data_IF_001673366962
#
_entry.id   IF_001673366962
#
_cell.length_a   1.000
_cell.length_b   1.000
_cell.length_c   1.000
_cell.angle_alpha   90.00
_cell.angle_beta   90.00
_cell.angle_gamma   90.00
#
_symmetry.space_group_name_H-M   'P 1'
#
loop_
_entity.id
_entity.type
_entity.pdbx_description
1 polymer ?
#
# COMPACT_ATOMS: atom_id res chain seq x y z
N UNK A 1 12.01 -70.33 46.02
CA UNK A 1 10.82 -69.14 46.58
C UNK A 1 9.56 -69.68 45.12
N UNK A 2 8.93 -70.74 45.40
CA UNK A 2 8.14 -70.86 44.14
C UNK A 2 6.55 -70.04 44.63
N UNK A 3 6.19 -68.83 43.31
CA UNK A 3 5.01 -67.67 43.68
C UNK A 3 4.15 -68.70 43.80
N UNK A 4 3.27 -68.85 45.05
CA UNK A 4 1.77 -69.35 45.13
C UNK A 4 0.40 -68.71 43.94
N UNK A 5 0.41 -69.31 43.17
CA UNK A 5 -0.64 -68.31 42.04
C UNK A 5 -1.78 -68.45 42.59
N UNK A 6 -2.60 -67.20 43.29
CA UNK A 6 -3.74 -68.06 43.45
C UNK A 6 -4.99 -67.90 42.30
N UNK A 7 -5.81 -68.56 42.16
CA UNK A 7 -6.87 -68.85 41.52
C UNK A 7 -7.74 -67.79 40.78
N UNK A 8 -7.27 -66.82 42.20
CA UNK A 8 -7.87 -65.55 41.50
C UNK A 8 -7.75 -64.41 40.64
N UNK A 9 -6.34 -64.66 40.56
CA UNK A 9 -5.52 -64.10 39.07
C UNK A 9 -6.04 -64.92 37.54
N UNK A 10 -5.73 -65.97 37.84
CA UNK A 10 -6.21 -66.63 36.38
C UNK A 10 -7.80 -66.29 36.15
N UNK A 11 -8.96 -65.96 36.78
CA UNK A 11 -10.25 -65.66 36.85
C UNK A 11 -10.10 -64.17 36.37
N UNK A 12 -9.48 -63.41 36.45
CA UNK A 12 -8.96 -61.71 36.22
C UNK A 12 -8.65 -62.21 34.91
N UNK A 13 -7.39 -62.58 34.48
CA UNK A 13 -7.35 -62.61 33.46
C UNK A 13 -8.27 -63.18 32.30
N UNK A 14 -9.11 -64.29 32.58
CA UNK A 14 -10.01 -64.85 31.81
C UNK A 14 -11.41 -63.37 31.52
N UNK A 15 -11.68 -62.78 32.03
CA UNK A 15 -12.56 -61.51 32.03
C UNK A 15 -12.44 -60.60 31.36
N UNK A 16 -10.53 -60.68 31.09
CA UNK A 16 -9.98 -59.21 30.49
C UNK A 16 -9.28 -59.96 28.82
N UNK A 17 -9.79 -61.63 28.64
CA UNK A 17 -10.01 -62.02 27.53
C UNK A 17 -11.50 -61.64 26.79
N UNK A 18 -12.47 -62.15 27.86
CA UNK A 18 -13.94 -61.60 27.23
C UNK A 18 -14.33 -60.64 26.72
N UNK A 19 -13.04 -59.51 27.35
CA UNK A 19 -13.73 -57.68 27.02
C UNK A 19 -12.61 -57.42 25.92
N UNK A 20 -12.02 -58.22 25.06
CA UNK A 20 -11.28 -58.11 23.62
C UNK A 20 -12.24 -58.67 22.73
N UNK A 21 -13.02 -59.40 22.89
CA UNK A 21 -13.55 -59.88 21.40
C UNK A 21 -14.72 -58.47 20.78
N UNK A 22 -14.56 -57.36 20.53
CA UNK A 22 -14.69 -56.54 19.41
C UNK A 22 -15.48 -55.70 19.69
N UNK A 23 -14.90 -54.66 20.65
CA UNK A 23 -15.09 -53.32 20.87
C UNK A 23 -14.09 -51.91 21.08
N UNK A 24 -14.37 -50.91 20.15
CA UNK A 24 -13.33 -50.10 19.98
C UNK A 24 -13.22 -49.28 21.47
N UNK A 25 -11.74 -49.16 21.63
CA UNK A 25 -11.20 -48.46 22.62
C UNK A 25 -11.86 -46.92 22.94
N UNK A 26 -12.10 -45.91 23.95
CA UNK A 26 -12.58 -44.87 24.06
C UNK A 26 -11.75 -44.38 24.87
N UNK A 27 -11.30 -43.42 23.89
CA UNK A 27 -10.18 -42.28 24.33
C UNK A 27 -10.71 -41.35 24.95
N UNK A 28 -10.71 -41.06 25.94
CA UNK A 28 -10.74 -40.18 27.24
C UNK A 28 -9.71 -38.78 26.77
N UNK A 29 -10.19 -37.87 26.93
CA UNK A 29 -9.87 -36.82 26.34
C UNK A 29 -10.08 -35.19 26.55
N UNK A 30 -11.29 -35.37 27.62
CA UNK A 30 -11.72 -34.20 27.49
C UNK A 30 -11.71 -33.67 29.06
N UNK A 31 -11.07 -32.00 29.55
CA UNK A 31 -11.25 -31.51 30.46
C UNK A 31 -9.90 -31.60 31.81
N UNK A 32 -9.05 -31.01 31.95
CA UNK A 32 -8.80 -29.29 32.36
C UNK A 32 -7.09 -29.25 32.38
N UNK A 33 -6.58 -28.07 32.71
CA UNK A 33 -6.78 -26.57 31.42
C UNK A 33 -5.52 -26.15 31.69
N UNK A 34 -5.82 -25.03 29.70
CA UNK A 34 -4.51 -24.36 30.01
C UNK A 34 -3.03 -24.60 30.22
N UNK A 35 -2.41 -24.29 28.82
CA UNK A 35 -0.87 -23.70 28.42
C UNK A 35 -0.31 -24.19 26.87
N UNK A 36 -0.35 -23.88 26.04
CA UNK A 36 0.35 -23.78 24.66
C UNK A 36 0.62 -25.32 24.36
N UNK A 37 0.71 -25.56 22.55
CA UNK A 37 0.86 -24.37 21.88
C UNK A 37 0.34 -25.53 20.53
N UNK A 38 -0.58 -25.68 20.01
CA UNK A 38 -1.03 -27.18 18.77
C UNK A 38 -0.85 -26.71 17.78
N UNK A 39 -0.20 -27.65 16.99
CA UNK A 39 0.18 -28.12 15.70
C UNK A 39 -1.23 -28.85 15.08
N UNK A 40 -2.43 -27.94 14.78
CA UNK A 40 -3.52 -28.42 13.81
C UNK A 40 -3.68 -29.00 12.92
N UNK A 41 -4.72 -30.12 13.01
CA UNK A 41 -4.51 -31.30 11.78
C UNK A 41 -5.30 -30.69 10.90
N UNK A 42 -4.98 -31.27 9.37
CA UNK A 42 -5.66 -30.93 7.86
C UNK A 42 -7.00 -31.78 8.22
N UNK A 43 -7.75 -30.58 8.40
CA UNK A 43 -9.39 -30.60 7.58
C UNK A 43 -8.99 -30.32 6.33
N UNK A 44 -8.64 -31.03 5.19
CA UNK A 44 -8.87 -31.01 3.76
C UNK A 44 -10.38 -30.59 3.40
N UNK A 45 -10.33 -29.43 3.58
CA UNK A 45 -11.65 -28.54 2.54
C UNK A 45 -11.16 -28.39 1.23
N UNK A 46 -11.69 -29.15 0.14
CA UNK A 46 -11.13 -28.28 -0.76
C UNK A 46 -11.80 -27.15 -1.22
N UNK A 47 -10.29 -26.64 -1.18
CA UNK A 47 -10.26 -24.98 -1.54
C UNK A 47 -10.66 -24.67 -2.56
N UNK A 48 -11.82 -25.25 -3.24
CA UNK A 48 -11.88 -24.54 -4.52
C UNK A 48 -11.53 -23.25 -4.93
N UNK A 49 -10.71 -23.34 -5.93
CA UNK A 49 -9.96 -22.45 -6.50
C UNK A 49 -10.48 -21.50 -7.47
N UNK A 50 -12.04 -20.89 -6.95
CA UNK A 50 -12.77 -19.89 -7.43
C UNK A 50 -11.96 -18.77 -7.32
N UNK A 51 -11.24 -18.68 -8.45
CA UNK A 51 -10.59 -16.79 -9.25
C UNK A 51 -11.60 -16.27 -8.69
N UNK A 52 -11.88 -15.14 -7.82
CA UNK A 52 -12.71 -14.66 -6.87
C UNK A 52 -12.13 -12.88 -7.47
N UNK A 53 -12.68 -12.42 -8.65
CA UNK A 53 -11.83 -11.14 -9.14
C UNK A 53 -12.14 -10.18 -8.12
N UNK A 54 -13.10 -10.19 -7.36
CA UNK A 54 -13.28 -9.54 -6.15
C UNK A 54 -12.00 -9.33 -5.55
N UNK A 55 -12.03 -10.63 -5.18
CA UNK A 55 -11.22 -10.32 -4.05
C UNK A 55 -9.30 -9.84 -4.56
N UNK A 56 -9.28 -9.76 -5.66
CA UNK A 56 -8.25 -9.05 -6.48
C UNK A 56 -8.38 -7.63 -6.42
N UNK A 57 -9.81 -7.13 -6.79
CA UNK A 57 -10.15 -5.78 -6.57
C UNK A 57 -9.98 -5.46 -4.79
N UNK A 58 -10.08 -6.08 -3.77
CA UNK A 58 -10.20 -6.07 -2.20
C UNK A 58 -8.75 -5.30 -1.75
N UNK A 59 -8.20 -6.81 -2.40
CA UNK A 59 -6.70 -6.36 -2.44
C UNK A 59 -5.94 -5.34 -3.51
N UNK A 60 -6.45 -4.62 -4.38
CA UNK A 60 -6.18 -3.66 -5.41
C UNK A 60 -6.12 -1.94 -4.50
N UNK A 61 -7.88 -2.49 -3.84
CA UNK A 61 -8.35 -1.19 -2.71
C UNK A 61 -7.13 -1.54 -1.70
N UNK A 62 -7.25 -2.01 -1.23
CA UNK A 62 -6.69 -2.21 0.06
C UNK A 62 -4.71 -1.70 -0.31
N UNK A 63 -4.34 -2.20 -1.29
CA UNK A 63 -2.85 -1.74 -1.18
C UNK A 63 -3.02 -0.19 -2.16
N UNK A 64 -4.06 0.20 -3.01
CA UNK A 64 -4.47 1.82 -2.97
C UNK A 64 -5.05 2.61 -1.92
N UNK A 65 -5.63 1.92 -0.99
CA UNK A 65 -5.71 2.65 0.08
C UNK A 65 -4.25 2.78 1.29
N UNK A 66 -3.53 1.62 1.44
CA UNK A 66 -2.06 1.54 2.02
C UNK A 66 -1.09 2.77 1.32
N UNK A 67 -1.13 2.85 0.20
CA UNK A 67 -0.21 3.38 -0.85
C UNK A 67 -0.44 4.93 -0.20
N UNK A 68 -2.11 4.93 -0.58
CA UNK A 68 -2.63 6.95 0.05
C UNK A 68 -2.35 6.87 1.01
N UNK A 69 -2.04 6.41 2.32
CA UNK A 69 -1.64 6.90 3.71
C UNK A 69 -0.30 6.94 4.06
N UNK A 70 0.49 6.06 2.58
CA UNK A 70 1.77 6.58 2.62
C UNK A 70 2.22 7.64 2.13
N UNK A 71 1.25 7.70 1.28
CA UNK A 71 1.88 9.28 0.40
C UNK A 71 1.06 10.04 1.50
N UNK A 72 0.10 9.80 2.28
CA UNK A 72 -0.18 10.99 3.43
C UNK A 72 0.62 11.85 4.22
N UNK A 73 1.48 10.55 4.50
CA UNK A 73 2.60 10.72 5.27
C UNK A 73 3.81 11.58 4.98
N UNK A 74 3.72 11.63 3.28
CA UNK A 74 5.21 11.52 3.33
C UNK A 74 4.95 13.02 2.46
N UNK A 75 3.70 13.35 2.30
CA UNK A 75 3.20 15.17 1.47
C UNK A 75 3.82 16.17 2.09
N UNK A 76 4.48 17.25 2.13
CA UNK A 76 4.42 18.29 2.43
C UNK A 76 3.26 19.26 2.15
N UNK A 77 2.39 18.91 3.30
CA UNK A 77 1.37 19.39 3.59
C UNK A 77 1.18 20.89 4.02
N UNK A 78 1.71 21.20 4.82
CA UNK A 78 1.84 22.32 5.37
C UNK A 78 2.41 23.46 4.87
N UNK A 79 3.81 23.53 3.92
CA UNK A 79 3.81 24.50 3.14
C UNK A 79 2.90 24.78 2.05
N UNK A 80 2.30 23.51 1.47
CA UNK A 80 1.28 23.29 0.30
C UNK A 80 0.03 23.93 0.80
N UNK A 81 -0.40 23.89 1.89
CA UNK A 81 -1.77 24.40 2.36
C UNK A 81 -1.25 25.72 2.61
N UNK A 82 -0.38 26.76 3.26
CA UNK A 82 0.15 28.27 3.47
C UNK A 82 0.21 28.74 2.12
N UNK A 83 0.56 28.06 1.07
CA UNK A 83 1.03 28.63 -0.30
C UNK A 83 -0.59 28.69 -0.61
N UNK A 84 -1.16 27.63 -0.66
CA UNK A 84 -2.75 27.65 -1.19
C UNK A 84 -3.66 28.79 -0.85
N UNK A 85 -3.73 29.13 0.53
CA UNK A 85 -4.59 29.62 1.39
C UNK A 85 -3.98 31.77 0.74
N UNK A 86 -2.84 31.36 0.46
CA UNK A 86 -2.41 32.92 0.25
C UNK A 86 -2.64 32.74 -1.35
N UNK A 87 -3.17 31.83 -2.24
CA UNK A 87 -3.40 31.98 -4.01
C UNK A 87 -4.98 31.68 -3.43
N UNK A 88 -5.37 31.44 -2.61
CA UNK A 88 -7.06 31.79 -2.17
C UNK A 88 -7.44 32.94 -2.23
N UNK A 89 -7.14 33.77 -1.55
CA UNK A 89 -7.18 35.21 -1.31
C UNK A 89 -6.87 35.67 -2.78
N UNK A 90 -5.63 35.71 -3.93
CA UNK A 90 -5.84 36.29 -4.94
C UNK A 90 -7.03 35.51 -5.85
N UNK A 91 -6.98 34.40 -6.03
CA UNK A 91 -8.07 33.80 -6.50
C UNK A 91 -9.67 34.05 -6.63
N UNK A 92 -9.66 34.55 -5.49
CA UNK A 92 -11.29 34.91 -4.82
C UNK A 92 -10.87 36.15 -5.84
N UNK A 93 -10.46 36.92 -5.22
CA UNK A 93 -11.11 38.31 -5.84
C UNK A 93 -10.62 38.69 -7.52
N UNK A 94 -9.95 37.67 -7.91
CA UNK A 94 -9.17 37.30 -9.54
C UNK A 94 -10.95 37.01 -10.29
N UNK A 95 -11.41 35.91 -9.65
CA UNK A 95 -12.74 35.64 -9.95
C UNK A 95 -13.63 35.63 -9.80
N UNK A 96 -14.04 36.79 -8.64
CA UNK A 96 -15.40 37.26 -7.94
C UNK A 96 -15.20 39.02 -8.76
N UNK A 97 -14.34 39.68 -9.18
CA UNK A 97 -14.22 40.89 -9.58
C UNK A 97 -14.03 40.91 -11.18
N UNK A 98 -13.45 39.44 -11.62
CA UNK A 98 -13.40 39.25 -13.21
C UNK A 98 -11.69 40.19 -13.36
N UNK A 99 -10.58 40.15 -12.48
CA UNK A 99 -9.38 41.11 -12.98
C UNK A 99 -8.41 39.98 -12.69
N UNK A 100 -7.99 39.89 -14.10
CA UNK A 100 -6.93 39.01 -14.98
C UNK A 100 -5.75 38.93 -14.47
N UNK A 101 -5.15 40.23 -14.12
CA UNK A 101 -4.06 40.36 -13.43
C UNK A 101 -3.50 39.75 -12.21
N UNK A 102 -4.83 39.90 -11.30
CA UNK A 102 -5.11 39.02 -10.03
C UNK A 102 -4.74 37.32 -9.91
N UNK A 103 -5.42 36.84 -11.14
CA UNK A 103 -5.35 35.71 -11.54
C UNK A 103 -3.94 35.08 -11.65
N UNK A 104 -2.95 35.87 -12.28
CA UNK A 104 -1.61 35.59 -12.90
C UNK A 104 -0.89 34.86 -11.71
N UNK A 105 -0.83 36.01 -10.22
CA UNK A 105 0.17 35.55 -9.31
C UNK A 105 -0.74 34.75 -8.53
N UNK A 106 -2.07 34.81 -8.19
CA UNK A 106 -2.70 33.61 -8.07
C UNK A 106 -3.01 31.71 -8.25
N UNK A 107 -2.19 31.71 -9.79
CA UNK A 107 -2.51 30.43 -10.36
C UNK A 107 -0.98 30.16 -10.26
N UNK A 108 0.09 30.70 -10.59
CA UNK A 108 1.16 30.29 -10.27
C UNK A 108 1.41 30.11 -8.70
N UNK A 109 0.97 30.59 -7.92
CA UNK A 109 1.02 30.01 -6.25
C UNK A 109 0.24 28.94 -6.41
N UNK A 110 -1.01 28.65 -7.05
CA UNK A 110 -1.80 27.35 -6.80
C UNK A 110 -0.61 26.41 -6.96
N UNK A 111 -0.25 26.77 -8.48
CA UNK A 111 0.44 25.74 -8.94
C UNK A 111 1.92 25.41 -8.29
N UNK A 112 1.99 26.31 -7.93
CA UNK A 112 3.78 26.08 -6.84
C UNK A 112 2.91 25.25 -5.51
N UNK A 113 1.93 25.34 -5.22
CA UNK A 113 1.75 25.02 -3.49
C UNK A 113 1.24 23.31 -3.92
N UNK A 114 0.84 23.15 -5.00
CA UNK A 114 -0.03 21.87 -5.66
C UNK A 114 2.03 20.80 -5.84
N UNK A 115 2.97 21.66 -6.61
CA UNK A 115 3.97 21.23 -6.91
C UNK A 115 5.07 21.38 -5.55
N UNK A 116 4.64 21.88 -4.70
CA UNK A 116 5.63 21.48 -2.89
C UNK A 116 4.81 20.36 -2.28
N UNK A 117 3.14 20.41 -2.01
CA UNK A 117 3.04 19.19 -1.50
C UNK A 117 3.46 17.71 -2.06
N UNK A 118 3.71 17.26 -3.31
CA UNK A 118 4.42 16.27 -4.37
C UNK A 118 5.33 16.48 -4.27
N UNK A 119 6.53 17.40 -3.33
CA UNK A 119 8.05 16.99 -3.47
C UNK A 119 8.81 16.04 -2.88
N UNK A 120 8.16 15.56 -2.35
CA UNK A 120 8.60 14.35 -1.46
C UNK A 120 8.45 13.08 -2.57
N UNK A 121 7.97 13.02 -3.23
CA UNK A 121 7.49 12.12 -4.15
C UNK A 121 8.01 12.06 -5.34
N UNK A 122 8.03 13.18 -6.42
CA UNK A 122 8.61 13.68 -7.61
C UNK A 122 10.02 14.13 -7.24
N UNK A 123 10.43 14.83 -6.48
CA UNK A 123 11.32 15.51 -5.63
C UNK A 123 11.22 17.09 -6.49
N UNK A 124 12.37 17.66 -6.98
CA UNK A 124 12.02 18.84 -7.62
C UNK A 124 11.39 18.92 -8.93
N UNK A 125 10.97 17.88 -9.36
CA UNK A 125 10.33 17.67 -10.62
C UNK A 125 8.91 17.65 -10.41
N UNK A 126 8.67 17.93 -9.05
CA UNK A 126 6.59 18.03 -8.96
C UNK A 126 6.97 19.52 -8.75
N UNK A 127 7.76 20.60 -8.28
CA UNK A 127 7.93 22.26 -8.12
C UNK A 127 7.32 22.54 -9.44
N UNK A 128 8.77 21.87 -10.03
CA UNK A 128 8.46 22.55 -12.24
C UNK A 128 7.36 22.23 -12.67
N UNK A 129 6.65 20.81 -12.65
CA UNK A 129 5.54 20.41 -12.92
C UNK A 129 4.18 21.30 -12.20
N UNK A 130 4.33 22.05 -11.20
CA UNK A 130 3.22 22.72 -10.79
C UNK A 130 3.47 24.23 -10.70
N UNK A 131 4.19 24.55 -10.99
CA UNK A 131 4.48 25.80 -11.53
C UNK A 131 3.95 26.02 -13.09
N UNK A 132 4.31 24.96 -14.19
CA UNK A 132 4.10 24.58 -15.33
C UNK A 132 2.50 24.78 -15.46
N UNK A 133 1.99 23.73 -14.17
CA UNK A 133 0.37 23.74 -14.47
C UNK A 133 -0.28 25.10 -13.98
N UNK A 134 0.34 25.54 -12.78
CA UNK A 134 -0.43 27.03 -12.95
C UNK A 134 -0.36 27.97 -14.37
N UNK A 135 0.81 28.29 -14.92
CA UNK A 135 1.09 29.18 -16.35
C UNK A 135 0.17 27.77 -17.55
N UNK A 136 -0.07 26.90 -17.13
CA UNK A 136 -1.06 26.52 -18.21
C UNK A 136 -2.54 26.37 -17.89
N UNK A 137 -2.86 26.69 -16.40
CA UNK A 137 -4.15 27.59 -15.71
C UNK A 137 -4.09 28.68 -16.16
N UNK A 138 -3.75 29.76 -16.36
CA UNK A 138 -3.27 30.97 -17.16
C UNK A 138 -3.74 30.51 -18.52
N UNK A 139 -3.28 30.10 -19.35
CA UNK A 139 -3.38 29.52 -20.61
C UNK A 139 -5.21 29.69 -20.57
N UNK A 140 -5.59 28.41 -19.89
CA UNK A 140 -7.13 27.77 -20.28
C UNK A 140 -7.95 28.73 -19.93
N UNK A 141 -7.74 28.98 -18.10
CA UNK A 141 -8.88 29.88 -17.27
C UNK A 141 -8.81 31.02 -17.75
N UNK A 142 -7.95 31.70 -18.56
CA UNK A 142 -7.69 33.28 -19.08
C UNK A 142 -8.59 33.20 -20.39
N UNK A 143 -8.02 32.47 -21.12
CA UNK A 143 -9.06 32.38 -22.04
C UNK A 143 -10.40 31.68 -22.06
N UNK A 144 -10.77 31.20 -21.06
CA UNK A 144 -12.24 30.53 -20.80
C UNK A 144 -12.66 31.68 -20.16
N UNK A 145 -12.57 31.87 -19.36
CA UNK A 145 -12.82 32.70 -18.55
C UNK A 145 -12.80 34.42 -18.20
N UNK A 146 -11.85 34.91 -18.39
CA UNK A 146 -11.29 36.10 -19.08
C UNK A 146 -11.05 36.65 -20.42
N UNK A 147 -11.18 35.59 -20.95
CA UNK A 147 -11.73 36.41 -22.73
C UNK A 147 -10.04 36.43 -23.19
N UNK A 148 -9.26 36.41 -22.52
CA UNK A 148 -7.81 36.84 -22.54
C UNK A 148 -7.59 36.56 -23.92
N UNK A 149 -6.20 36.71 -24.99
CA UNK A 149 -5.85 35.75 -26.04
C UNK A 149 -4.42 35.66 -26.24
N UNK A 150 -3.45 36.04 -24.66
CA UNK A 150 -2.42 36.25 -24.67
C UNK A 150 -1.71 35.12 -24.48
N UNK A 151 -1.17 34.09 -25.90
CA UNK A 151 -0.32 33.04 -25.36
C UNK A 151 0.94 32.75 -24.53
N UNK A 152 1.19 34.35 -23.87
CA UNK A 152 2.28 34.57 -23.24
C UNK A 152 2.72 33.30 -22.35
N UNK A 153 1.63 32.57 -21.28
CA UNK A 153 1.81 31.63 -20.47
C UNK A 153 2.22 30.34 -21.05
N UNK A 154 2.52 29.80 -22.49
CA UNK A 154 3.09 28.95 -22.82
C UNK A 154 4.63 28.81 -22.99
N UNK A 155 5.15 30.23 -22.96
CA UNK A 155 6.68 30.26 -23.14
C UNK A 155 7.21 29.74 -22.11
N UNK A 156 6.73 29.82 -20.84
CA UNK A 156 7.60 29.40 -19.02
C UNK A 156 6.76 28.11 -19.53
N UNK A 157 5.90 27.75 -19.66
CA UNK A 157 4.91 26.57 -18.92
C UNK A 157 6.09 25.32 -20.34
N UNK A 158 6.19 25.08 -21.17
CA UNK A 158 6.72 24.18 -21.77
C UNK A 158 7.79 23.74 -21.51
N UNK A 159 9.02 25.11 -21.42
CA UNK A 159 10.60 24.31 -20.77
C UNK A 159 10.24 24.19 -19.23
N UNK A 160 9.34 24.24 -18.64
CA UNK A 160 9.54 24.26 -17.44
C UNK A 160 9.49 22.49 -17.31
N UNK A 161 8.11 22.11 -17.78
CA UNK A 161 7.20 20.89 -18.04
C UNK A 161 8.69 20.16 -18.48
N UNK A 162 9.12 20.38 -19.53
CA UNK A 162 10.68 19.57 -20.52
C UNK A 162 11.54 19.62 -19.40
N UNK A 163 12.06 20.56 -18.38
CA UNK A 163 12.71 20.13 -17.32
C UNK A 163 12.14 19.53 -16.23
N UNK A 164 11.26 19.73 -15.88
CA UNK A 164 10.91 19.04 -15.33
C UNK A 164 10.48 17.55 -15.28
N UNK A 165 10.23 17.23 -16.27
CA UNK A 165 10.57 15.60 -16.98
C UNK A 165 11.84 15.46 -17.15
N UNK A 166 12.66 16.15 -17.39
CA UNK A 166 14.06 15.68 -17.33
C UNK A 166 14.41 15.25 -16.10
N UNK A 167 14.09 16.26 -15.40
CA UNK A 167 14.62 16.03 -13.70
C UNK A 167 13.84 14.88 -13.11
N UNK A 168 12.59 14.52 -13.27
CA UNK A 168 12.12 12.84 -13.33
C UNK A 168 12.68 12.18 -13.78
N UNK A 169 12.83 11.79 -15.06
CA UNK A 169 13.33 10.93 -15.21
C UNK A 169 15.04 10.65 -14.62
N UNK A 170 15.48 11.88 -14.56
CA UNK A 170 16.79 11.61 -14.04
C UNK A 170 16.99 10.89 -12.49
N UNK A 171 16.39 11.29 -11.72
CA UNK A 171 15.87 10.87 -10.25
C UNK A 171 15.20 9.57 -10.29
N UNK A 172 13.99 9.10 -11.48
CA UNK A 172 13.97 8.13 -11.40
C UNK A 172 14.74 6.79 -11.70
N UNK A 173 15.97 7.48 -12.85
CA UNK A 173 16.79 6.45 -12.94
C UNK A 173 18.13 6.01 -11.71
N UNK A 174 18.11 7.19 -10.90
CA UNK A 174 18.89 6.60 -9.71
C UNK A 174 18.26 6.01 -8.77
N UNK A 175 16.74 5.92 -8.43
CA UNK A 175 15.98 4.94 -7.97
C UNK A 175 15.90 3.68 -8.13
N UNK A 176 15.62 3.79 -9.43
CA UNK A 176 16.26 2.27 -10.26
C UNK A 176 17.64 2.07 -9.70
N UNK A 177 18.54 2.71 -9.85
CA UNK A 177 19.68 2.06 -9.51
C UNK A 177 19.70 1.53 -8.00
N UNK A 178 18.87 2.23 -7.21
CA UNK A 178 19.48 2.00 -5.51
C UNK A 178 18.57 0.75 -5.42
N UNK A 179 17.15 0.68 -6.08
CA UNK A 179 15.85 -0.61 -6.32
C UNK A 179 16.74 -1.80 -6.74
N UNK A 180 17.89 -2.05 -7.83
CA UNK A 180 18.74 -2.99 -8.36
C UNK A 180 19.29 -3.52 -7.20
N UNK A 181 19.57 -2.92 -6.07
CA UNK A 181 20.63 -3.40 -4.89
C UNK A 181 19.69 -4.12 -3.73
N UNK A 182 18.73 -3.69 -3.92
CA UNK A 182 17.75 -4.43 -2.65
C UNK A 182 17.29 -6.28 -3.87
N UNK A 183 16.88 -5.86 -4.92
CA UNK A 183 15.99 -7.08 -5.85
C UNK A 183 17.03 -8.88 -5.46
N UNK A 184 18.70 -8.55 -5.36
CA UNK A 184 18.99 -9.34 -4.70
C UNK A 184 18.56 -9.97 -4.10
N UNK A 185 18.63 -9.51 -3.03
CA UNK A 185 18.69 -9.53 -1.34
C UNK A 185 17.25 -9.97 -1.56
N UNK A 186 16.01 -9.76 -2.09
CA UNK A 186 14.57 -10.26 -1.91
C UNK A 186 14.51 -11.30 -2.52
N UNK A 187 15.34 -11.26 -4.07
CA UNK A 187 15.61 -13.12 -3.92
C UNK A 187 15.95 -14.14 -3.84
N UNK A 188 16.76 -13.69 -2.88
CA UNK A 188 17.33 -14.41 -2.11
C UNK A 188 16.77 -14.87 -1.05
N UNK A 189 15.73 -13.35 -0.35
CA UNK A 189 15.08 -13.93 1.02
C UNK A 189 13.83 -14.94 0.17
N UNK A 190 13.54 -14.75 -0.75
CA UNK A 190 12.54 -15.82 -1.89
C UNK A 190 13.24 -17.23 -2.01
N UNK A 191 14.00 -17.34 -2.48
CA UNK A 191 14.78 -18.22 -2.59
C UNK A 191 14.84 -19.02 -1.29
N UNK A 192 15.22 -18.52 -0.41
CA UNK A 192 15.07 -18.92 1.31
C UNK A 192 13.95 -19.34 1.74
N UNK A 193 13.21 -18.98 1.47
CA UNK A 193 11.27 -18.66 1.85
C UNK A 193 10.69 -20.39 0.83
N UNK A 194 11.24 -20.24 -0.15
CA UNK A 194 10.62 -20.91 -0.69
C UNK A 194 10.99 -22.56 -0.82
N UNK A 195 12.70 -22.33 -0.45
CA UNK A 195 13.38 -23.49 -0.13
C UNK A 195 13.18 -23.99 1.23
N UNK A 196 12.59 -23.19 2.70
CA UNK A 196 12.11 -24.08 3.60
C UNK A 196 10.71 -24.87 3.38
N UNK A 197 9.81 -24.26 2.75
CA UNK A 197 8.52 -24.91 2.95
C UNK A 197 9.10 -26.60 2.27
N UNK A 198 9.61 -27.03 1.63
CA UNK A 198 9.76 -28.14 0.83
C UNK A 198 10.26 -29.23 2.34
N UNK A 199 9.44 -29.40 3.56
CA UNK A 199 8.94 -30.67 4.11
C UNK A 199 7.83 -30.77 4.23
#
# INVERSE_FOLDING_TARGET
MTPDYSDNDTARVRQAELSSAGQQTVNLGAQLPTVASGSANMVGSPATQRNNPWGWLLIGLGALLLLSNVVWQTLNLEAGVILLTIASCFLFFSLWKRIFPLFIPGAILAGLAFGITFEPIASAASILWGIALGFLAILFVGRGLFKEKSDWAVFPAVPLFAVGFMVFVLNGLSVFGAGVIWVPIMLIGLGLYLGWGRR
#
